data_IF_350554165163
#
_entry.id   IF_350554165163
#
_cell.length_a   1.000
_cell.length_b   1.000
_cell.length_c   1.000
_cell.angle_alpha   90.00
_cell.angle_beta   90.00
_cell.angle_gamma   90.00
#
_symmetry.space_group_name_H-M   'P 1'
#
loop_
_entity.id
_entity.type
_entity.pdbx_description
1 polymer ?
#
# COMPACT_ATOMS: atom_id res chain seq x y z
N UNK A 1 2.85 -3.45 25.65
CA UNK A 1 4.60 -3.45 26.10
C UNK A 1 4.53 -4.87 26.64
N UNK A 2 4.10 -5.30 27.96
CA UNK A 2 3.71 -6.47 28.40
C UNK A 2 3.27 -7.71 27.69
N UNK A 3 2.48 -7.60 26.52
CA UNK A 3 1.77 -8.15 25.73
C UNK A 3 2.87 -8.70 24.31
N UNK A 4 3.54 -8.07 24.36
CA UNK A 4 4.76 -8.30 22.81
C UNK A 4 5.87 -9.31 24.11
N UNK A 5 6.49 -9.11 24.42
CA UNK A 5 7.10 -10.03 25.95
C UNK A 5 6.07 -11.38 26.09
N UNK A 6 4.42 -11.76 26.01
CA UNK A 6 4.23 -12.78 26.47
C UNK A 6 4.47 -13.55 25.26
N UNK A 7 4.34 -13.15 24.16
CA UNK A 7 4.34 -13.57 22.62
C UNK A 7 5.95 -14.24 22.43
N UNK A 8 6.69 -13.14 22.31
CA UNK A 8 8.24 -13.48 22.13
C UNK A 8 8.95 -12.70 22.91
N UNK A 9 9.89 -13.51 23.67
CA UNK A 9 10.61 -12.69 25.00
C UNK A 9 11.72 -12.68 24.00
N UNK A 10 12.04 -13.15 22.67
CA UNK A 10 13.50 -12.87 22.07
C UNK A 10 13.08 -11.19 21.52
N UNK A 11 12.13 -11.13 20.59
CA UNK A 11 11.49 -9.69 20.31
C UNK A 11 11.31 -8.79 20.39
N UNK A 12 11.38 -9.06 22.34
CA UNK A 12 10.85 -7.80 22.81
C UNK A 12 12.22 -7.61 23.63
N UNK A 13 13.18 -8.59 23.93
CA UNK A 13 14.65 -8.30 24.67
C UNK A 13 15.49 -7.01 23.36
N UNK A 14 15.03 -7.87 21.87
CA UNK A 14 16.10 -7.08 20.85
C UNK A 14 14.99 -5.47 20.57
N UNK A 15 13.43 -5.44 20.58
CA UNK A 15 13.39 -4.42 20.88
C UNK A 15 13.77 -3.00 21.77
N UNK A 16 13.92 -3.69 22.75
CA UNK A 16 14.20 -3.05 24.26
C UNK A 16 15.67 -2.92 23.78
N UNK A 17 16.58 -3.27 23.40
CA UNK A 17 18.24 -2.57 22.97
C UNK A 17 18.18 -1.59 22.18
N UNK A 18 16.80 -1.32 21.32
CA UNK A 18 16.58 0.30 20.27
C UNK A 18 15.69 1.08 21.08
N UNK A 19 15.98 2.56 21.02
CA UNK A 19 15.30 3.78 21.45
C UNK A 19 14.01 3.39 20.80
N UNK A 20 13.02 3.41 21.59
CA UNK A 20 11.20 3.48 20.91
C UNK A 20 11.18 4.31 19.88
N UNK A 21 11.41 5.23 19.08
CA UNK A 21 11.34 6.13 18.56
C UNK A 21 11.81 5.53 16.83
N UNK A 22 12.99 4.77 17.19
CA UNK A 22 13.14 3.13 15.89
C UNK A 22 12.42 2.32 15.77
N UNK A 23 11.16 2.07 16.65
CA UNK A 23 10.47 0.87 16.43
C UNK A 23 9.07 1.29 16.63
N UNK A 24 8.68 1.92 17.42
CA UNK A 24 7.04 2.60 17.37
C UNK A 24 7.03 3.40 17.01
N UNK A 25 6.08 3.48 15.65
CA UNK A 25 5.34 4.68 15.35
C UNK A 25 4.62 5.76 15.93
N UNK A 26 4.44 5.34 17.22
CA UNK A 26 3.64 6.66 18.58
C UNK A 26 4.97 7.23 19.33
N UNK A 27 5.78 6.87 19.14
CA UNK A 27 7.31 7.56 19.65
C UNK A 27 8.04 8.12 18.66
N UNK A 28 8.38 7.71 17.10
CA UNK A 28 8.58 8.43 16.22
C UNK A 28 8.89 9.66 15.63
N UNK A 29 9.74 10.65 15.83
CA UNK A 29 10.03 11.58 15.70
C UNK A 29 9.94 12.10 14.28
N UNK A 30 9.93 11.14 12.95
CA UNK A 30 9.49 11.56 12.10
C UNK A 30 8.34 10.31 11.51
N UNK A 31 7.66 11.29 10.82
CA UNK A 31 6.25 10.86 10.32
C UNK A 31 6.84 9.48 9.41
N UNK A 32 5.96 8.34 9.57
CA UNK A 32 6.03 6.82 9.69
C UNK A 32 5.02 7.22 8.64
N UNK A 33 4.42 7.04 7.20
CA UNK A 33 3.73 6.64 6.73
C UNK A 33 3.61 4.59 6.36
N UNK A 34 2.78 4.10 6.10
CA UNK A 34 2.78 2.65 5.77
C UNK A 34 3.18 2.66 4.64
N UNK A 35 3.31 3.74 3.59
CA UNK A 35 4.02 3.28 2.50
C UNK A 35 5.85 2.66 2.48
N UNK A 36 6.13 1.86 2.35
CA UNK A 36 7.31 0.88 2.54
C UNK A 36 7.87 1.05 1.28
N UNK A 37 8.91 1.96 0.62
CA UNK A 37 9.87 1.91 -0.15
C UNK A 37 9.81 0.90 -1.50
N UNK A 38 10.03 -0.40 -0.60
CA UNK A 38 10.04 -1.52 -1.32
C UNK A 38 8.18 -1.82 -1.85
N UNK A 39 6.90 -1.34 -1.54
CA UNK A 39 6.15 -1.28 -2.15
C UNK A 39 5.82 -0.89 -3.39
N UNK A 40 6.47 0.07 -3.93
CA UNK A 40 6.51 0.72 -4.88
C UNK A 40 7.21 -0.44 -5.95
N UNK A 41 8.14 -0.01 -5.38
CA UNK A 41 9.66 -1.15 -6.74
C UNK A 41 9.16 -2.39 -6.48
N UNK A 42 8.28 -2.98 -6.00
CA UNK A 42 7.52 -4.55 -5.94
C UNK A 42 6.36 -4.21 -7.14
N UNK A 43 5.49 -3.16 -6.56
CA UNK A 43 4.60 -2.93 -7.50
C UNK A 43 4.73 -2.55 -9.05
N UNK A 44 5.50 -1.96 -9.07
CA UNK A 44 6.25 -1.42 -10.73
C UNK A 44 7.24 -2.86 -11.34
N UNK A 45 7.97 -3.69 -10.28
CA UNK A 45 8.39 -4.93 -10.73
C UNK A 45 7.10 -5.65 -11.72
N UNK A 46 6.41 -6.05 -10.55
CA UNK A 46 5.15 -6.74 -11.07
C UNK A 46 4.57 -6.53 -12.32
N UNK A 47 4.14 -5.28 -12.54
CA UNK A 47 3.96 -4.51 -13.77
C UNK A 47 4.98 -5.18 -15.17
N UNK A 48 5.72 -4.91 -14.58
CA UNK A 48 7.05 -5.10 -15.88
C UNK A 48 7.62 -6.56 -16.27
N UNK A 49 6.84 -7.61 -15.01
CA UNK A 49 7.30 -9.04 -15.22
C UNK A 49 7.43 -9.55 -16.71
N UNK A 50 6.07 -9.50 -17.10
CA UNK A 50 6.39 -10.01 -18.63
C UNK A 50 6.98 -8.98 -19.64
N UNK A 51 7.03 -7.64 -19.75
CA UNK A 51 7.73 -6.62 -19.71
C UNK A 51 9.39 -7.02 -20.28
N UNK A 52 9.69 -7.16 -19.41
CA UNK A 52 11.69 -7.77 -18.89
C UNK A 52 11.82 -9.21 -20.08
N UNK A 53 10.99 -9.73 -20.43
CA UNK A 53 11.46 -10.90 -21.22
C UNK A 53 11.19 -10.05 -22.61
N UNK A 54 10.73 -8.98 -23.17
CA UNK A 54 10.83 -7.94 -24.70
C UNK A 54 12.14 -7.52 -24.77
N UNK A 55 12.75 -7.69 -26.13
CA UNK A 55 13.63 -6.45 -26.75
C UNK A 55 13.32 -5.09 -25.95
N UNK A 56 14.25 -4.53 -25.62
CA UNK A 56 14.93 -3.79 -24.87
C UNK A 56 13.46 -2.26 -25.59
N UNK A 57 13.77 -1.98 -26.34
CA UNK A 57 12.69 -1.20 -27.17
C UNK A 57 11.10 -1.85 -27.04
N UNK A 58 11.09 -2.88 -27.22
CA UNK A 58 9.51 -2.84 -26.67
C UNK A 58 8.94 -3.45 -25.19
N UNK A 59 10.30 -3.02 -24.61
CA UNK A 59 9.97 -2.89 -23.14
C UNK A 59 9.59 -1.53 -22.53
N UNK A 60 10.21 -0.46 -23.56
CA UNK A 60 10.24 0.79 -23.08
C UNK A 60 8.96 0.74 -24.01
N UNK A 61 8.09 0.96 -25.26
CA UNK A 61 6.90 0.52 -25.62
C UNK A 61 6.32 0.42 -24.83
N UNK A 62 6.42 -0.89 -23.88
CA UNK A 62 5.35 -1.03 -22.78
C UNK A 62 5.47 -0.15 -21.85
N UNK A 63 6.46 0.18 -21.18
CA UNK A 63 6.22 1.00 -20.14
C UNK A 63 5.92 2.30 -20.52
N UNK A 64 5.94 3.29 -21.64
CA UNK A 64 5.28 4.44 -22.15
C UNK A 64 3.69 4.20 -22.16
N UNK A 65 3.62 2.96 -22.94
CA UNK A 65 2.03 2.70 -22.99
C UNK A 65 1.12 2.69 -21.77
N UNK A 66 1.85 1.79 -20.53
CA UNK A 66 1.21 1.94 -19.13
C UNK A 66 1.09 3.15 -18.46
N UNK A 67 2.54 4.30 -18.03
CA UNK A 67 1.92 5.70 -18.27
C UNK A 67 1.07 5.97 -18.59
N UNK A 68 1.12 6.44 -20.03
CA UNK A 68 0.12 7.33 -20.89
C UNK A 68 -1.35 6.66 -20.19
N UNK A 69 -1.37 5.38 -20.29
CA UNK A 69 -2.57 4.67 -19.44
C UNK A 69 -3.07 5.13 -18.22
N UNK A 70 -1.82 4.92 -17.24
CA UNK A 70 -2.14 5.44 -15.80
C UNK A 70 -2.32 7.28 -15.73
N UNK A 71 -1.88 7.60 -16.23
CA UNK A 71 -1.78 9.31 -16.81
C UNK A 71 -3.13 9.67 -16.72
N UNK A 72 -3.42 9.06 -17.97
CA UNK A 72 -4.97 9.35 -18.54
C UNK A 72 -6.06 9.06 -17.56
N UNK A 73 -5.77 7.89 -16.98
CA UNK A 73 -6.84 7.25 -15.84
C UNK A 73 -6.93 8.09 -15.37
N UNK A 74 -6.01 8.65 -13.67
CA UNK A 74 -5.52 9.22 -13.00
C UNK A 74 -6.09 10.71 -13.07
N UNK A 75 -5.81 11.16 -14.21
CA UNK A 75 -6.54 12.56 -14.86
C UNK A 75 -7.96 12.51 -14.87
N UNK A 76 -8.22 11.64 -15.50
CA UNK A 76 -9.85 11.62 -15.64
C UNK A 76 -10.98 11.43 -14.27
N UNK A 77 -10.05 10.47 -13.22
CA UNK A 77 -10.59 10.45 -11.93
C UNK A 77 -10.70 11.52 -11.24
N UNK A 78 -9.21 12.28 -11.24
CA UNK A 78 -9.45 13.59 -10.25
C UNK A 78 -10.12 14.69 -11.27
N UNK A 79 -10.36 14.73 -12.40
CA UNK A 79 -11.41 15.47 -13.58
C UNK A 79 -12.74 15.33 -12.77
N UNK A 80 -13.39 13.94 -12.61
CA UNK A 80 -14.21 13.44 -12.33
C UNK A 80 -14.83 13.40 -10.63
N UNK A 81 -13.95 13.45 -10.19
CA UNK A 81 -13.95 14.17 -8.58
C UNK A 81 -14.20 15.67 -7.87
N UNK A 82 -15.40 15.46 -7.66
CA UNK A 82 -16.02 16.72 -7.27
C UNK A 82 -15.73 17.23 -5.33
N UNK A 83 -15.10 16.07 -4.57
CA UNK A 83 -14.55 15.90 -3.49
C UNK A 83 -13.45 17.09 -3.02
N UNK A 84 -13.35 17.91 -2.06
CA UNK A 84 -12.65 18.65 -1.53
C UNK A 84 -11.01 17.87 -1.27
N UNK A 85 -11.09 16.38 -1.31
CA UNK A 85 -10.33 15.74 -1.07
C UNK A 85 -10.29 15.04 -2.39
N UNK A 86 -9.09 13.72 -1.87
CA UNK A 86 -9.24 12.59 -3.00
C UNK A 86 -10.11 11.13 -2.50
N UNK A 87 -10.64 10.91 -3.96
CA UNK A 87 -11.25 9.95 -3.44
C UNK A 87 -10.97 8.66 -2.72
N UNK A 88 -9.86 8.55 -2.74
CA UNK A 88 -8.86 7.73 -1.57
C UNK A 88 -9.81 7.90 -0.01
N UNK A 89 -9.35 9.08 0.48
CA UNK A 89 -9.74 9.97 1.84
C UNK A 89 -11.22 10.01 2.03
N UNK A 90 -11.86 10.62 1.04
CA UNK A 90 -13.62 10.48 0.98
C UNK A 90 -14.06 9.13 1.67
N UNK A 91 -13.36 8.05 1.00
CA UNK A 91 -13.59 6.76 0.72
C UNK A 91 -13.58 6.15 2.22
N UNK A 92 -12.21 6.34 3.04
CA UNK A 92 -11.99 6.28 4.20
C UNK A 92 -12.36 7.16 5.53
N UNK A 93 -13.00 8.38 5.34
CA UNK A 93 -13.84 8.97 5.98
C UNK A 93 -15.04 8.59 6.48
N UNK A 94 -15.46 7.51 4.91
CA UNK A 94 -16.79 7.67 4.95
C UNK A 94 -17.15 6.52 6.05
N UNK A 95 -16.29 5.15 5.90
CA UNK A 95 -16.53 3.90 6.39
C UNK A 95 -16.13 4.36 8.22
N UNK A 96 -15.54 5.23 8.61
CA UNK A 96 -15.19 6.19 9.40
C UNK A 96 -16.92 6.75 10.43
N UNK A 97 -17.97 6.63 9.41
CA UNK A 97 -18.95 7.93 9.39
C UNK A 97 -19.68 6.77 10.57
N UNK A 98 -20.20 5.61 10.11
CA UNK A 98 -21.48 5.26 10.93
C UNK A 98 -21.20 4.62 12.47
N UNK A 99 -19.42 4.65 12.82
CA UNK A 99 -19.05 4.35 14.03
C UNK A 99 -18.91 5.42 14.93
N UNK A 100 -18.86 6.81 14.24
CA UNK A 100 -18.65 8.30 14.58
C UNK A 100 -19.49 8.50 15.16
N UNK A 101 -21.29 8.33 14.38
CA UNK A 101 -22.30 8.59 14.89
C UNK A 101 -22.66 7.88 16.07
N UNK A 102 -22.20 6.82 16.41
CA UNK A 102 -22.49 5.95 17.57
C UNK A 102 -21.99 7.37 18.92
N UNK A 103 -20.79 7.77 18.98
CA UNK A 103 -20.29 8.37 20.24
C UNK A 103 -21.10 9.24 20.66
N UNK A 104 -20.52 9.19 21.66
CA UNK A 104 -21.14 10.57 22.72
C UNK A 104 -20.15 11.90 22.54
N UNK A 105 -20.61 12.99 22.04
CA UNK A 105 -20.11 14.15 22.31
C UNK A 105 -19.98 15.20 23.18
N UNK A 106 -19.43 15.49 23.97
CA UNK A 106 -19.27 16.75 24.71
C UNK A 106 -18.08 17.97 24.26
N UNK A 107 -18.82 19.37 23.62
CA UNK A 107 -17.77 19.90 23.32
C UNK A 107 -17.51 20.41 24.76
N UNK A 108 -16.36 20.91 24.75
CA UNK A 108 -15.44 22.01 25.41
C UNK A 108 -15.27 23.43 25.09
N UNK A 109 -14.66 23.75 24.53
CA UNK A 109 -14.61 24.94 23.85
C UNK A 109 -15.00 25.05 22.42
N UNK A 110 -14.55 25.95 21.39
CA UNK A 110 -14.71 26.15 20.20
C UNK A 110 -13.49 25.26 19.24
N UNK A 111 -12.64 24.24 19.88
CA UNK A 111 -11.93 23.76 19.13
C UNK A 111 -11.68 22.39 20.15
N UNK A 112 -11.76 22.19 21.18
CA UNK A 112 -11.81 21.59 21.98
C UNK A 112 -12.93 20.46 22.35
N UNK A 113 -12.81 19.18 22.34
CA UNK A 113 -14.12 18.11 22.60
C UNK A 113 -13.70 16.57 23.65
N UNK A 114 -14.63 16.42 23.80
CA UNK A 114 -14.65 15.55 25.15
C UNK A 114 -15.42 13.92 24.43
N UNK A 115 -15.03 12.71 23.85
CA UNK A 115 -15.33 11.88 23.30
C UNK A 115 -15.73 10.74 24.56
N UNK A 116 -16.86 9.92 24.57
CA UNK A 116 -16.89 8.98 24.83
C UNK A 116 -16.90 7.53 24.05
N UNK A 117 -16.26 6.38 23.80
CA UNK A 117 -16.38 5.20 23.61
C UNK A 117 -16.12 4.51 24.25
N UNK A 118 -16.79 3.15 24.75
CA UNK A 118 -16.80 2.33 25.42
C UNK A 118 -16.58 2.22 26.87
N UNK A 119 -17.01 3.80 27.45
CA UNK A 119 -16.48 3.69 29.01
C UNK A 119 -15.09 4.44 28.95
N UNK A 120 -14.42 4.87 27.58
CA UNK A 120 -13.11 5.17 27.84
C UNK A 120 -13.17 6.86 27.25
N UNK A 121 -12.64 7.69 27.65
CA UNK A 121 -12.70 9.00 27.67
C UNK A 121 -11.60 9.77 26.49
N UNK A 122 -12.34 10.19 25.25
CA UNK A 122 -10.62 10.54 24.76
C UNK A 122 -10.92 12.63 24.46
N UNK A 123 -9.93 13.00 24.49
CA UNK A 123 -9.73 14.56 24.38
C UNK A 123 -9.01 14.89 23.20
N UNK A 124 -9.90 15.40 22.20
CA UNK A 124 -9.64 16.16 20.88
C UNK A 124 -9.12 17.86 21.17
N UNK A 125 -8.57 18.11 20.12
CA UNK A 125 -8.19 19.49 19.81
C UNK A 125 -8.14 20.05 18.25
N UNK A 126 -9.04 20.35 17.74
CA UNK A 126 -9.30 20.32 16.31
C UNK A 126 -8.64 21.17 16.09
N UNK A 127 -7.58 22.34 16.58
CA UNK A 127 -7.24 23.22 16.15
C UNK A 127 -5.63 22.80 15.62
N UNK A 128 -5.33 22.03 16.74
CA UNK A 128 -3.87 21.58 16.88
C UNK A 128 -4.00 20.03 15.79
N UNK A 129 -5.26 19.34 15.58
CA UNK A 129 -5.52 18.09 14.60
C UNK A 129 -5.02 17.02 15.49
N UNK A 130 -5.23 17.22 16.86
CA UNK A 130 -4.50 15.97 17.34
C UNK A 130 -5.74 15.32 18.31
N UNK A 131 -5.96 13.91 18.39
CA UNK A 131 -6.59 13.31 19.30
C UNK A 131 -5.89 12.37 20.19
N UNK A 132 -6.82 11.68 21.63
CA UNK A 132 -5.69 11.27 22.58
C UNK A 132 -5.55 9.85 21.90
N UNK A 133 -6.49 9.67 21.26
CA UNK A 133 -6.72 7.99 20.13
C UNK A 133 -4.92 8.32 19.60
N UNK A 134 -4.64 8.86 18.93
CA UNK A 134 -3.35 9.27 18.44
C UNK A 134 -3.60 9.08 16.67
N UNK A 135 -4.78 8.55 16.21
CA UNK A 135 -4.78 8.36 14.86
C UNK A 135 -4.90 9.14 14.53
N UNK A 136 -5.31 10.19 14.55
CA UNK A 136 -5.86 11.91 14.06
C UNK A 136 -3.90 12.06 13.94
N UNK A 137 -3.00 12.06 14.71
CA UNK A 137 -1.94 12.92 14.15
C UNK A 137 -0.81 11.83 13.42
N UNK A 138 -1.45 10.35 13.21
CA UNK A 138 -0.04 9.78 12.50
C UNK A 138 -1.06 9.75 10.93
N UNK A 139 -2.28 9.14 11.16
CA UNK A 139 -2.95 8.90 9.64
C UNK A 139 -3.42 10.42 9.34
N UNK A 140 -2.76 11.54 9.66
CA UNK A 140 -3.26 13.04 9.13
C UNK A 140 -4.68 13.08 8.63
N UNK A 141 -5.51 12.40 9.17
CA UNK A 141 -6.81 12.05 8.66
C UNK A 141 -7.63 12.31 10.02
N UNK A 142 -9.31 12.90 10.07
CA UNK A 142 -10.04 12.45 11.14
C UNK A 142 -9.78 11.06 12.05
N UNK A 143 -10.03 10.75 12.82
CA UNK A 143 -10.31 9.83 13.31
C UNK A 143 -11.97 9.15 13.90
N UNK A 144 -12.59 8.59 14.08
CA UNK A 144 -13.80 8.79 14.34
C UNK A 144 -14.43 9.70 15.46
N UNK A 145 -13.61 9.67 16.52
CA UNK A 145 -13.43 10.97 17.74
C UNK A 145 -13.51 12.25 17.02
N UNK A 146 -12.81 12.56 15.99
CA UNK A 146 -12.49 13.81 15.41
C UNK A 146 -13.59 13.99 14.44
N UNK A 147 -14.36 13.21 13.64
CA UNK A 147 -15.40 12.93 12.99
C UNK A 147 -16.64 13.54 13.45
N UNK A 148 -16.58 12.58 14.77
CA UNK A 148 -18.28 12.83 15.67
C UNK A 148 -18.23 14.22 16.03
N UNK A 149 -16.83 14.67 16.58
CA UNK A 149 -17.05 15.74 17.15
C UNK A 149 -16.85 17.15 15.94
N UNK A 150 -16.15 16.88 15.19
CA UNK A 150 -16.48 17.98 13.23
C UNK A 150 -18.26 18.03 13.52
N UNK A 151 -18.87 16.98 13.31
CA UNK A 151 -19.96 16.72 12.57
C UNK A 151 -20.94 17.29 13.71
N UNK A 152 -20.14 17.29 15.01
CA UNK A 152 -21.34 17.93 16.29
C UNK A 152 -21.28 19.70 16.09
N UNK A 153 -20.34 20.25 15.32
CA UNK A 153 -19.81 21.81 14.84
C UNK A 153 -20.48 21.98 13.37
N UNK A 154 -21.22 20.77 13.12
CA UNK A 154 -21.65 20.99 11.50
C UNK A 154 -20.42 22.10 10.75
N UNK A 155 -19.17 21.44 10.84
CA UNK A 155 -17.87 21.70 10.16
C UNK A 155 -17.32 20.63 9.05
N UNK A 156 -17.20 21.23 8.05
CA UNK A 156 -16.53 19.86 6.79
C UNK A 156 -15.03 19.49 7.37
N UNK A 157 -15.77 18.25 7.22
CA UNK A 157 -14.41 17.14 7.32
C UNK A 157 -13.42 17.41 6.59
N UNK A 158 -13.21 17.64 5.17
CA UNK A 158 -12.41 17.95 4.49
C UNK A 158 -11.17 18.76 4.91
N UNK A 159 -11.79 20.07 5.74
CA UNK A 159 -11.04 20.89 6.56
C UNK A 159 -9.72 20.47 7.41
N UNK A 160 -9.82 19.13 8.00
CA UNK A 160 -8.94 18.67 8.65
C UNK A 160 -8.11 17.56 8.06
N UNK A 161 -8.67 17.23 7.08
CA UNK A 161 -7.45 16.48 6.47
C UNK A 161 -6.56 17.29 5.99
N UNK A 162 -4.95 16.64 6.18
CA UNK A 162 -3.65 17.06 5.80
C UNK A 162 -3.34 17.52 4.59
N UNK A 163 -2.91 18.53 3.89
CA UNK A 163 -2.37 18.66 2.69
C UNK A 163 -1.77 17.40 2.26
N UNK A 164 -1.24 16.93 2.91
CA UNK A 164 0.15 15.79 1.86
C UNK A 164 -1.26 14.20 2.31
N UNK A 165 -1.84 14.26 2.87
CA UNK A 165 -3.22 12.86 2.47
C UNK A 165 -3.29 13.06 1.42
N UNK A 166 -3.45 12.56 0.34
CA UNK A 166 -3.43 12.27 -1.76
C UNK A 166 -4.15 13.65 -2.00
N UNK A 167 -4.07 14.02 -2.64
CA UNK A 167 -3.97 15.85 -2.70
C UNK A 167 -5.42 15.89 -3.00
N UNK A 168 -5.94 16.86 -3.06
CA UNK A 168 -7.24 17.10 -3.14
C UNK A 168 -7.36 17.41 -4.64
N UNK A 169 -8.65 16.91 -5.50
CA UNK A 169 -8.30 16.75 -6.97
C UNK A 169 -8.35 17.25 -7.40
N UNK A 170 -7.87 18.87 -7.33
CA UNK A 170 -7.33 19.85 -8.29
C UNK A 170 -5.99 19.36 -8.41
N UNK A 171 -5.17 19.12 -7.02
CA UNK A 171 -3.44 19.10 -6.86
C UNK A 171 -3.56 17.77 -7.85
N UNK A 172 -4.06 16.80 -7.74
CA UNK A 172 -4.55 15.15 -8.36
C UNK A 172 -4.30 15.31 -9.52
N UNK A 173 -5.20 16.85 -10.03
CA UNK A 173 -5.36 16.43 -11.35
C UNK A 173 -3.44 17.26 -12.49
N UNK A 174 -3.71 18.44 -11.47
CA UNK A 174 -1.91 19.05 -12.12
C UNK A 174 -0.68 18.06 -11.85
N UNK A 175 -0.90 17.39 -10.67
CA UNK A 175 0.19 15.87 -10.71
C UNK A 175 0.35 15.31 -12.29
N UNK A 176 -0.59 14.99 -12.71
CA UNK A 176 -0.85 14.03 -13.71
C UNK A 176 -1.29 14.83 -14.97
N UNK A 177 -1.28 16.38 -15.05
CA UNK A 177 -1.75 17.43 -16.35
C UNK A 177 -1.04 16.58 -17.08
N UNK A 178 0.30 16.64 -17.20
CA UNK A 178 1.19 15.88 -18.55
C UNK A 178 1.08 15.10 -18.78
N UNK A 179 0.65 15.21 -20.47
CA UNK A 179 0.73 14.65 -21.53
C UNK A 179 1.81 13.35 -21.79
N UNK A 180 1.91 12.11 -21.83
CA UNK A 180 2.65 11.27 -22.17
C UNK A 180 2.49 10.81 -24.05
N UNK A 181 3.15 11.36 -24.78
CA UNK A 181 2.63 11.27 -26.31
C UNK A 181 3.46 10.05 -26.67
N UNK A 182 2.88 8.90 -27.40
CA UNK A 182 3.64 7.68 -27.99
C UNK A 182 4.80 8.19 -28.90
N UNK A 183 5.86 7.49 -29.43
CA UNK A 183 6.20 7.64 -30.35
C UNK A 183 5.82 7.37 -31.28
N UNK A 184 6.72 8.81 -32.21
CA UNK A 184 5.52 8.36 -33.64
C UNK A 184 6.69 6.90 -34.25
N UNK A 185 5.78 6.57 -36.01
CA UNK A 185 7.17 5.78 -36.58
C UNK A 185 8.23 5.68 -36.92
N UNK A 186 9.02 4.77 -37.34
CA UNK A 186 10.58 5.39 -37.00
C UNK A 186 10.67 6.10 -38.16
N UNK A 187 10.11 6.26 -39.32
CA UNK A 187 10.19 6.83 -40.79
C UNK A 187 9.92 8.67 -40.12
N UNK A 188 9.76 8.95 -39.63
CA UNK A 188 8.96 10.14 -39.04
C UNK A 188 10.35 10.57 -38.17
N UNK A 189 11.42 10.02 -37.62
CA UNK A 189 12.25 10.22 -36.93
C UNK A 189 13.52 11.29 -37.02
N UNK A 190 13.62 12.32 -37.11
CA UNK A 190 14.45 13.19 -37.05
C UNK A 190 15.81 12.57 -35.88
N UNK A 191 16.64 11.80 -36.14
CA UNK A 191 17.92 11.41 -35.46
C UNK A 191 19.44 12.24 -35.72
N UNK A 192 19.60 12.68 -34.88
CA UNK A 192 20.89 13.91 -34.98
C UNK A 192 21.92 13.15 -35.52
N UNK A 193 22.62 13.74 -36.24
CA UNK A 193 24.31 12.41 -36.73
C UNK A 193 25.33 12.15 -35.67
N UNK A 194 25.29 12.89 -34.57
CA UNK A 194 25.50 12.37 -32.94
C UNK A 194 25.04 11.20 -32.56
N UNK A 195 24.05 10.41 -32.52
CA UNK A 195 23.21 9.50 -32.51
C UNK A 195 23.64 8.70 -33.57
N UNK A 196 23.63 8.55 -35.02
CA UNK A 196 23.49 8.05 -36.19
C UNK A 196 25.03 6.91 -36.08
N UNK A 197 25.78 7.97 -35.63
CA UNK A 197 27.27 7.23 -35.55
C UNK A 197 27.82 6.34 -34.53
N UNK A 198 26.99 6.36 -33.67
CA UNK A 198 26.48 5.83 -32.28
C UNK A 198 26.77 4.41 -32.51
N UNK A 199 28.36 3.70 -32.28
CA UNK A 199 28.03 1.68 -32.16
C UNK A 199 28.06 1.44 -30.65
N UNK A 200 26.40 1.06 -30.46
CA UNK A 200 26.26 0.28 -29.09
C UNK A 200 26.64 -1.24 -29.09
N UNK A 201 27.47 -1.59 -28.51
CA UNK A 201 28.22 -2.85 -28.28
C UNK A 201 27.41 -3.68 -27.20
N UNK A 202 26.97 -4.81 -27.58
CA UNK A 202 26.18 -5.92 -26.85
C UNK A 202 27.26 -5.36 -25.29
N UNK A 203 26.45 -5.45 -23.99
CA UNK A 203 26.87 -5.65 -22.93
C UNK A 203 27.71 -6.71 -22.74
N UNK A 204 29.18 -6.60 -22.36
CA UNK A 204 29.57 -7.23 -21.78
C UNK A 204 29.96 -8.50 -20.56
N UNK A 205 28.68 -9.41 -20.86
CA UNK A 205 28.04 -10.32 -20.00
C UNK A 205 28.06 -11.71 -19.59
N UNK A 206 28.61 -12.57 -19.15
CA UNK A 206 28.39 -13.99 -19.35
C UNK A 206 27.30 -14.28 -18.85
N UNK A 207 26.54 -14.67 -19.60
CA UNK A 207 24.84 -15.90 -19.49
C UNK A 207 25.48 -16.87 -18.55
N UNK A 208 25.17 -16.89 -17.17
CA UNK A 208 25.24 -18.38 -16.77
C UNK A 208 24.56 -18.77 -17.00
N UNK A 209 25.08 -20.57 -16.99
CA UNK A 209 24.15 -21.61 -17.21
C UNK A 209 22.51 -21.79 -16.74
N UNK A 210 21.57 -22.05 -16.92
CA UNK A 210 20.13 -22.23 -16.46
C UNK A 210 19.28 -21.79 -16.37
N UNK A 211 18.10 -21.89 -15.47
CA UNK A 211 16.65 -21.21 -15.86
C UNK A 211 16.96 -19.85 -14.79
N UNK A 212 17.06 -18.76 -15.68
CA UNK A 212 16.99 -17.01 -15.20
C UNK A 212 15.54 -17.41 -14.19
N UNK A 213 15.35 -17.28 -13.07
CA UNK A 213 14.19 -17.19 -12.33
C UNK A 213 13.59 -15.87 -12.41
N UNK A 214 12.56 -15.89 -12.75
CA UNK A 214 11.39 -15.14 -13.58
C UNK A 214 10.74 -14.54 -12.31
N UNK A 215 10.29 -14.96 -11.21
CA UNK A 215 9.78 -14.48 -9.47
C UNK A 215 10.70 -14.53 -8.20
N UNK A 216 10.97 -13.66 -7.96
CA UNK A 216 11.16 -13.46 -6.61
C UNK A 216 11.37 -14.74 -6.16
N UNK A 217 12.57 -15.21 -4.91
CA UNK A 217 12.37 -16.25 -3.91
C UNK A 217 11.38 -15.20 -2.45
N UNK A 218 10.08 -15.92 -2.63
CA UNK A 218 9.23 -15.58 -1.28
C UNK A 218 9.86 -16.17 -0.33
N UNK A 219 10.27 -15.23 0.97
CA UNK A 219 10.58 -15.69 1.86
C UNK A 219 9.61 -16.18 2.74
N UNK A 220 9.98 -17.31 3.74
CA UNK A 220 8.63 -17.75 4.14
C UNK A 220 7.56 -16.88 5.21
N UNK A 221 8.43 -16.12 5.77
CA UNK A 221 7.66 -14.83 6.36
C UNK A 221 6.48 -14.05 5.79
N UNK A 222 6.99 -13.82 4.49
CA UNK A 222 5.89 -13.37 3.32
C UNK A 222 4.25 -14.39 3.21
N UNK A 223 3.39 -14.40 3.90
CA UNK A 223 2.28 -15.54 3.41
C UNK A 223 1.40 -15.28 2.23
N UNK A 224 2.60 -16.19 1.38
CA UNK A 224 1.87 -16.38 -0.20
C UNK A 224 0.97 -17.60 0.84
N UNK A 225 -1.11 -16.77 -0.13
CA UNK A 225 -1.80 -17.71 0.21
C UNK A 225 -1.46 -19.16 -0.94
N UNK A 226 -0.65 -19.62 -0.62
CA UNK A 226 -0.44 -21.27 -1.50
C UNK A 226 -1.61 -22.52 -1.02
N UNK A 227 -2.55 -21.78 -2.15
CA UNK A 227 -3.88 -22.79 -2.29
C UNK A 227 -3.48 -23.65 -2.85
N UNK A 228 -2.76 -25.20 -1.80
CA UNK A 228 -2.53 -26.35 -2.94
C UNK A 228 -4.00 -26.98 -2.87
N UNK A 229 -4.06 -27.64 -4.10
CA UNK A 229 -5.00 -28.35 -4.42
C UNK A 229 -4.72 -29.75 -4.53
N UNK A 230 -5.77 -30.51 -4.12
CA UNK A 230 -5.32 -32.00 -3.84
C UNK A 230 -4.95 -32.62 -5.25
N UNK A 231 -4.51 -33.10 -5.47
CA UNK A 231 -3.81 -33.97 -7.19
C UNK A 231 -5.11 -35.46 -7.15
N UNK A 232 -5.43 -36.05 -5.71
CA UNK A 232 -6.70 -37.13 -5.31
C UNK A 232 -8.11 -36.07 -5.74
N UNK A 233 -8.48 -35.45 -4.81
CA UNK A 233 -9.82 -35.40 -4.43
C UNK A 233 -10.47 -34.03 -5.23
N UNK A 234 -9.21 -33.51 -5.67
CA UNK A 234 -8.88 -31.78 -6.36
C UNK A 234 -9.71 -30.52 -5.46
N UNK A 235 -10.18 -31.14 -4.24
CA UNK A 235 -9.89 -29.34 -2.82
C UNK A 235 -9.03 -29.12 -2.32
N UNK A 236 -9.50 -28.01 -2.00
CA UNK A 236 -8.39 -26.84 -1.74
C UNK A 236 -8.05 -26.67 -0.36
N UNK A 237 -6.74 -26.73 0.26
CA UNK A 237 -6.32 -26.40 0.94
C UNK A 237 -5.67 -27.89 1.97
N UNK A 238 -5.31 -28.73 1.16
CA UNK A 238 -4.94 -29.79 1.62
C UNK A 238 -3.83 -30.22 -0.02
N UNK A 239 -2.53 -31.70 0.44
CA UNK A 239 -1.93 -31.91 -0.48
C UNK A 239 -2.71 -33.50 -1.11
N UNK A 240 -2.02 -34.14 -1.99
CA UNK A 240 -2.12 -35.15 -1.63
C UNK A 240 -1.84 -36.58 -0.87
N UNK A 241 -1.08 -35.98 0.02
CA UNK A 241 0.11 -36.43 1.06
C UNK A 241 -1.12 -37.09 2.24
N UNK A 242 -1.83 -35.75 2.45
CA UNK A 242 -2.56 -35.71 3.65
C UNK A 242 -4.36 -35.62 3.38
N UNK A 243 -4.29 -36.66 2.15
CA UNK A 243 -5.69 -36.43 1.78
C UNK A 243 -6.52 -37.45 2.28
N UNK A 244 -7.42 -37.15 2.90
CA UNK A 244 -8.43 -38.01 4.15
C UNK A 244 -9.57 -38.06 3.02
N UNK A 245 -9.83 -37.87 1.52
CA UNK A 245 -10.72 -39.02 0.65
C UNK A 245 -10.03 -39.55 -0.21
N UNK A 246 -8.24 -39.86 0.18
CA UNK A 246 -8.01 -41.18 -0.78
C UNK A 246 -8.41 -42.23 -0.37
N UNK A 247 -8.96 -43.14 -1.50
CA UNK A 247 -9.24 -44.60 -1.11
C UNK A 247 -8.08 -45.69 -0.54
N UNK A 248 -6.65 -44.83 -1.05
CA UNK A 248 -5.25 -45.46 -0.52
C UNK A 248 -4.28 -44.64 0.29
N UNK A 249 -4.03 -44.84 1.36
CA UNK A 249 -3.13 -44.19 2.24
C UNK A 249 -2.09 -43.88 1.74
N UNK A 250 -1.42 -42.69 1.27
CA UNK A 250 -0.02 -42.49 0.20
C UNK A 250 1.14 -43.17 1.19
N UNK A 251 1.76 -43.83 0.42
CA UNK A 251 2.87 -44.30 1.03
C UNK A 251 3.95 -43.09 2.03
N UNK A 252 4.21 -41.91 1.45
CA UNK A 252 4.80 -40.82 2.27
C UNK A 252 3.98 -40.02 3.49
N UNK A 253 2.66 -40.63 3.48
CA UNK A 253 1.60 -39.99 4.77
C UNK A 253 2.20 -40.46 6.33
N UNK A 254 2.48 -39.41 6.91
CA UNK A 254 3.05 -39.23 7.89
C UNK A 254 3.14 -40.31 9.30
N UNK A 255 1.83 -41.09 8.82
CA UNK A 255 1.39 -42.15 10.02
C UNK A 255 2.05 -43.52 9.62
N UNK A 256 2.82 -43.39 8.98
CA UNK A 256 3.96 -44.60 8.63
C UNK A 256 4.91 -44.76 9.23
N UNK A 257 5.34 -43.96 9.93
CA UNK A 257 7.19 -44.04 10.39
C UNK A 257 6.35 -44.17 12.08
N UNK A 258 6.67 -45.75 12.14
CA UNK A 258 7.11 -46.57 13.35
C UNK A 258 8.47 -46.56 13.46
#
# INVERSE_FOLDING_TARGET
MSNIAKVDKKTYDCLMEEPPERWARSCSPRRRYDMLTTNIVESMNSVLLEARELPLSRMIDFIQVKLQRWFYKRRNEAEGTFYDVSCWVEKELKKKIDLAFTLNVFPVDSWHSRVEEEGITFLMDLNKRTCDCFLFQFDELPCIHAISAIEKRNIKKSNFCSHWSPEGSGILAEKYERQIHPVGHIDSWIVPESVKSQIVKPPDFKVPPGRRQKKRHIPATESSKITFKCGCCRRIGHNRIACIYSLAVHPFSRKHRE
#
